data_IF_125121317533
#
_entry.id   IF_125121317533
#
_cell.length_a   1.000
_cell.length_b   1.000
_cell.length_c   1.000
_cell.angle_alpha   90.00
_cell.angle_beta   90.00
_cell.angle_gamma   90.00
#
_symmetry.space_group_name_H-M   'P 1'
#
loop_
_entity.id
_entity.type
_entity.pdbx_description
1 polymer ?
#
# COMPACT_ATOMS: atom_id res chain seq x y z
N UNK A 1 18.58 -5.70 5.76
CA UNK A 1 19.35 -4.09 5.42
C UNK A 1 18.45 -3.77 4.25
N UNK A 2 18.09 -2.72 4.05
CA UNK A 2 16.84 -1.77 3.04
C UNK A 2 17.70 -1.84 1.47
N UNK A 3 17.62 -2.61 0.71
CA UNK A 3 18.21 -2.23 -0.40
C UNK A 3 18.24 -1.10 -1.07
N UNK A 4 19.63 -0.21 -2.32
CA UNK A 4 20.08 0.80 -2.41
C UNK A 4 19.48 1.31 -3.25
N UNK A 5 18.58 -0.13 -4.40
CA UNK A 5 17.47 0.42 -5.68
C UNK A 5 16.62 -0.40 -5.52
N UNK A 6 15.51 -0.76 -6.58
CA UNK A 6 14.85 -1.30 -6.95
C UNK A 6 15.24 -2.62 -8.01
N UNK A 7 16.63 -2.50 -8.53
CA UNK A 7 17.23 -3.30 -9.15
C UNK A 7 18.02 -3.84 -8.29
N UNK A 8 18.33 -3.60 -7.31
CA UNK A 8 19.27 -4.02 -6.43
C UNK A 8 18.20 -5.07 -5.30
N UNK A 9 16.78 -4.79 -5.15
CA UNK A 9 16.22 -5.97 -4.24
C UNK A 9 15.77 -7.02 -5.76
N UNK A 10 15.63 -6.85 -6.75
CA UNK A 10 15.04 -8.23 -7.26
C UNK A 10 16.18 -9.14 -7.78
N UNK A 11 17.24 -9.21 -7.20
CA UNK A 11 18.57 -10.04 -7.24
C UNK A 11 18.29 -11.02 -7.15
N UNK A 12 17.18 -11.39 -5.77
CA UNK A 12 17.21 -12.59 -4.78
C UNK A 12 15.79 -13.41 -5.12
N UNK A 13 15.96 -14.70 -5.73
CA UNK A 13 14.67 -15.33 -5.92
C UNK A 13 13.99 -15.54 -4.33
N UNK A 14 12.61 -15.01 -3.83
CA UNK A 14 11.88 -15.49 -3.06
C UNK A 14 11.33 -14.58 -2.04
N UNK A 15 11.22 -15.00 -1.10
CA UNK A 15 10.18 -14.01 -0.05
C UNK A 15 11.05 -12.21 -0.02
N UNK A 16 11.05 -11.24 -0.62
CA UNK A 16 11.82 -10.44 -0.03
C UNK A 16 12.34 -10.17 1.89
N UNK A 17 13.29 -9.34 1.80
CA UNK A 17 13.79 -8.84 3.34
C UNK A 17 13.07 -8.08 4.09
N UNK A 18 12.28 -7.15 3.63
CA UNK A 18 11.23 -6.61 3.83
C UNK A 18 9.70 -6.81 4.22
N UNK A 19 9.84 -8.48 4.35
CA UNK A 19 8.46 -9.09 4.50
C UNK A 19 8.40 -9.59 5.66
N UNK A 20 7.28 -9.11 6.34
CA UNK A 20 7.00 -9.97 7.86
C UNK A 20 6.17 -10.73 7.81
N UNK A 21 6.53 -12.00 8.30
CA UNK A 21 4.65 -13.14 8.06
C UNK A 21 4.00 -12.69 8.77
N UNK A 22 3.09 -13.20 7.58
CA UNK A 22 1.61 -12.50 7.51
C UNK A 22 1.15 -11.63 8.05
N UNK A 23 1.71 -10.46 7.99
CA UNK A 23 1.43 -9.23 8.75
C UNK A 23 0.27 -8.55 8.36
N UNK A 24 -0.10 -8.78 6.90
CA UNK A 24 -1.22 -7.69 6.48
C UNK A 24 -2.25 -8.93 6.74
N UNK A 25 -2.36 -10.23 7.24
CA UNK A 25 -3.54 -10.91 8.58
C UNK A 25 -4.37 -10.42 9.52
N UNK A 26 -2.94 -10.47 9.97
CA UNK A 26 -2.76 -9.36 11.33
C UNK A 26 -3.96 -7.75 11.55
N UNK A 27 -3.20 -7.39 10.37
CA UNK A 27 -3.76 -6.16 10.41
C UNK A 27 -5.26 -5.86 9.60
N UNK A 28 -5.77 -7.11 8.81
CA UNK A 28 -6.77 -7.39 8.69
C UNK A 28 -8.16 -7.62 9.55
N UNK A 29 -7.25 -8.39 10.69
CA UNK A 29 -7.96 -9.04 12.07
C UNK A 29 -8.16 -7.37 12.54
N UNK A 30 -7.38 -7.01 13.00
CA UNK A 30 -7.12 -5.47 13.93
C UNK A 30 -8.39 -4.98 13.19
N UNK A 31 -8.02 -4.37 12.10
CA UNK A 31 -9.04 -3.26 10.82
C UNK A 31 -10.45 -3.94 10.75
N UNK A 32 -10.80 -5.40 11.10
CA UNK A 32 -12.44 -5.89 11.57
C UNK A 32 -12.81 -5.74 13.07
N UNK A 33 -12.20 -6.05 13.62
CA UNK A 33 -11.99 -5.61 15.27
C UNK A 33 -12.75 -4.15 15.22
N UNK A 34 -11.90 -2.98 14.94
CA UNK A 34 -12.19 -1.79 15.02
C UNK A 34 -13.43 -1.38 13.93
N UNK A 35 -13.43 -1.91 12.66
CA UNK A 35 -14.67 -1.66 12.21
C UNK A 35 -15.80 -2.21 12.39
N UNK A 36 -16.18 -3.69 13.46
CA UNK A 36 -16.86 -3.84 13.93
C UNK A 36 -17.84 -2.62 15.43
N UNK A 37 -16.94 -2.51 16.24
CA UNK A 37 -17.09 -1.64 17.38
C UNK A 37 -17.46 -0.11 16.98
N UNK A 38 -17.24 0.22 15.17
CA UNK A 38 -17.41 1.40 14.49
C UNK A 38 -19.10 1.04 13.51
N UNK A 39 -19.42 -0.03 14.07
CA UNK A 39 -20.86 -0.24 13.06
C UNK A 39 -20.04 0.02 11.88
N UNK A 40 -19.05 -0.17 11.27
CA UNK A 40 -18.08 -0.27 9.64
C UNK A 40 -18.28 -1.47 9.05
N UNK A 41 -18.43 -1.53 7.60
CA UNK A 41 -18.32 -3.20 7.05
C UNK A 41 -17.70 -3.31 5.85
N UNK A 42 -16.98 -2.03 5.80
CA UNK A 42 -16.04 -2.07 4.15
C UNK A 42 -14.65 -1.94 5.34
N UNK A 43 -13.74 -2.54 5.04
CA UNK A 43 -12.30 -3.13 5.23
C UNK A 43 -11.45 -2.30 3.73
N UNK A 44 -11.14 -1.28 3.71
CA UNK A 44 -9.92 -1.06 2.51
C UNK A 44 -8.76 -1.53 2.84
N UNK A 45 -7.75 -2.04 1.96
CA UNK A 45 -6.55 -2.12 2.02
C UNK A 45 -5.84 -1.42 0.90
N UNK A 46 -4.52 -0.79 0.91
CA UNK A 46 -3.57 -0.94 -0.19
C UNK A 46 -2.76 -1.25 -0.50
N UNK A 47 -3.35 -2.66 -0.85
CA UNK A 47 -2.29 -3.95 -1.13
C UNK A 47 -1.98 -3.89 -2.72
N UNK A 48 -1.06 -4.09 -3.31
CA UNK A 48 -0.78 -4.13 -4.90
C UNK A 48 0.23 -5.24 -4.98
N UNK A 49 0.22 -6.27 -5.76
CA UNK A 49 0.17 -7.38 -5.99
C UNK A 49 0.96 -7.18 -7.17
N UNK A 50 1.41 -6.11 -8.11
CA UNK A 50 2.48 -5.64 -9.14
C UNK A 50 3.81 -5.03 -8.25
N UNK A 51 3.89 -4.17 -7.22
CA UNK A 51 4.65 -4.09 -6.75
C UNK A 51 5.35 -5.31 -5.40
N UNK A 52 4.37 -5.85 -5.12
CA UNK A 52 4.68 -6.97 -4.16
C UNK A 52 4.08 -8.73 -4.80
N UNK A 53 4.84 -9.04 -5.72
CA UNK A 53 4.50 -10.42 -6.33
C UNK A 53 4.85 -11.60 -5.23
N UNK A 54 5.97 -11.27 -4.42
CA UNK A 54 5.96 -12.35 -3.72
C UNK A 54 5.72 -12.20 -2.72
N UNK A 55 4.70 -11.72 -1.93
CA UNK A 55 3.75 -11.40 -0.63
C UNK A 55 2.54 -12.26 -1.04
N UNK A 56 2.60 -13.42 -0.23
CA UNK A 56 1.61 -14.15 -0.09
C UNK A 56 0.21 -13.32 0.51
N UNK A 57 0.29 -12.66 1.50
CA UNK A 57 -0.93 -12.03 1.80
C UNK A 57 -1.41 -10.39 1.61
N UNK A 58 -0.79 -10.36 0.17
CA UNK A 58 -1.39 -9.13 -1.00
C UNK A 58 -2.50 -9.58 -1.97
N UNK A 59 -2.51 -10.81 -1.92
CA UNK A 59 -3.40 -11.27 -3.15
C UNK A 59 -5.01 -11.11 -3.52
N UNK A 60 -5.28 -10.96 -4.11
CA UNK A 60 -7.03 -10.83 -4.35
C UNK A 60 -7.72 -12.66 -3.39
N UNK A 61 -7.05 -13.31 -3.73
CA UNK A 61 -7.63 -14.94 -2.80
C UNK A 61 -7.21 -14.67 -1.59
N UNK A 62 -5.97 -14.43 -1.25
CA UNK A 62 -5.68 -13.75 0.34
C UNK A 62 -6.76 -13.23 1.14
N UNK A 63 -7.24 -11.89 0.34
CA UNK A 63 -8.18 -11.03 0.37
C UNK A 63 -9.55 -11.29 0.90
N UNK A 64 -9.91 -12.57 -0.04
CA UNK A 64 -11.79 -13.49 -0.24
C UNK A 64 -11.15 -14.02 1.08
N UNK A 65 -10.56 -14.90 1.59
CA UNK A 65 -9.96 -15.80 2.27
C UNK A 65 -10.25 -15.11 3.85
N UNK A 66 -9.85 -14.20 3.77
CA UNK A 66 -9.73 -13.24 5.33
C UNK A 66 -10.86 -12.69 5.37
N UNK A 67 -11.58 -12.52 4.26
CA UNK A 67 -12.61 -11.89 4.14
C UNK A 67 -13.89 -12.60 4.79
N UNK A 68 -13.84 -13.62 4.10
CA UNK A 68 -14.83 -15.19 4.78
C UNK A 68 -14.38 -15.33 6.45
N UNK A 69 -13.00 -15.51 6.27
CA UNK A 69 -12.66 -15.95 8.08
C UNK A 69 -13.11 -15.22 9.01
N UNK A 70 -13.20 -13.71 8.68
CA UNK A 70 -13.73 -12.33 9.42
C UNK A 70 -15.39 -12.57 9.65
N UNK A 71 -16.29 -12.59 8.83
CA UNK A 71 -17.53 -12.73 8.40
C UNK A 71 -17.77 -14.65 9.33
N UNK A 72 -17.19 -15.45 9.34
CA UNK A 72 -17.32 -16.38 10.29
C UNK A 72 -17.14 -15.90 12.00
N UNK A 73 -16.12 -15.05 12.23
CA UNK A 73 -15.44 -15.04 13.49
C UNK A 73 -16.24 -13.71 14.13
N UNK A 74 -17.43 -13.16 13.46
CA UNK A 74 -17.39 -11.83 14.37
C UNK A 74 -19.01 -11.48 14.08
N UNK A 75 -20.09 -10.87 14.79
CA UNK A 75 -21.49 -10.91 14.82
C UNK A 75 -22.29 -10.24 13.90
N UNK A 76 -21.28 -9.09 13.13
CA UNK A 76 -22.11 -8.41 12.04
C UNK A 76 -22.12 -9.83 10.72
N UNK A 77 -21.06 -10.60 10.73
CA UNK A 77 -21.65 -12.03 9.77
C UNK A 77 -22.64 -12.73 10.41
N UNK A 78 -22.63 -12.92 11.67
CA UNK A 78 -23.76 -13.96 11.80
C UNK A 78 -24.85 -13.43 11.53
N UNK A 79 -24.85 -12.40 11.57
CA UNK A 79 -26.58 -11.24 11.47
C UNK A 79 -26.46 -11.00 9.92
N UNK A 80 -26.02 -11.57 8.99
CA UNK A 80 -26.22 -11.32 7.25
C UNK A 80 -25.84 -9.78 7.51
N UNK A 81 -25.00 -8.97 7.96
CA UNK A 81 -24.70 -7.92 7.70
C UNK A 81 -22.62 -7.78 7.54
N UNK A 82 -21.93 -8.87 6.58
CA UNK A 82 -20.81 -9.12 7.23
C UNK A 82 -19.94 -7.81 7.05
N UNK A 83 -18.36 -8.08 6.54
CA UNK A 83 -17.49 -7.41 6.13
C UNK A 83 -17.19 -7.63 4.54
N UNK A 84 -16.62 -6.83 3.65
CA UNK A 84 -16.50 -6.52 2.43
C UNK A 84 -14.95 -6.07 2.49
N UNK A 85 -14.03 -6.63 2.06
CA UNK A 85 -12.24 -6.52 1.99
C UNK A 85 -12.37 -6.00 0.44
N UNK A 86 -12.02 -4.66 0.15
CA UNK A 86 -11.69 -3.97 -0.87
C UNK A 86 -10.29 -3.86 -1.06
N UNK A 87 -10.02 -4.10 -2.46
CA UNK A 87 -8.53 -4.02 -2.93
C UNK A 87 -8.52 -3.10 -3.92
N UNK A 88 -8.87 -1.88 -3.93
CA UNK A 88 -9.07 -0.92 -5.25
C UNK A 88 -7.39 -0.71 -6.11
N UNK A 89 -6.62 -0.96 -5.13
CA UNK A 89 -5.00 -0.75 -5.88
C UNK A 89 -4.49 -1.84 -6.49
N UNK A 90 -5.39 -3.31 -6.60
CA UNK A 90 -4.13 -4.49 -6.75
C UNK A 90 -3.44 -4.55 -7.38
N UNK A 91 -4.33 -4.52 -8.60
CA UNK A 91 -3.94 -4.55 -10.23
C UNK A 91 -3.46 -3.30 -10.83
N UNK A 92 -3.41 -2.18 -10.27
CA UNK A 92 -2.49 -0.96 -10.94
C UNK A 92 -1.33 -0.78 -10.48
N UNK A 93 -0.35 -0.25 -11.49
CA UNK A 93 0.63 0.09 -11.32
C UNK A 93 0.46 0.85 -10.59
N UNK A 94 1.96 1.77 -10.32
CA UNK A 94 2.24 2.78 -9.53
C UNK A 94 1.77 4.15 -10.51
N UNK A 95 2.23 3.58 -11.28
CA UNK A 95 1.46 5.08 -12.22
C UNK A 95 0.15 5.56 -12.44
N UNK A 96 -0.79 4.28 -12.50
CA UNK A 96 -2.26 4.50 -12.33
C UNK A 96 -3.30 4.66 -10.67
N UNK A 97 -1.88 4.24 -10.11
CA UNK A 97 -2.31 4.74 -8.65
C UNK A 97 -2.27 6.32 -8.29
N UNK A 98 -0.91 7.06 -9.25
CA UNK A 98 -0.55 7.77 -8.73
C UNK A 98 -1.59 9.04 -10.05
N UNK A 99 -1.77 8.55 -10.83
CA UNK A 99 -3.16 9.32 -11.71
C UNK A 99 -4.70 8.85 -11.04
N UNK A 100 -5.27 8.14 -10.49
CA UNK A 100 -5.88 7.79 -10.13
C UNK A 100 -6.13 8.57 -8.78
N UNK A 101 -5.51 8.80 -7.87
CA UNK A 101 -5.39 9.69 -6.68
C UNK A 101 -5.11 11.31 -7.13
N UNK A 102 -4.90 11.49 -8.44
CA UNK A 102 -4.57 13.20 -8.46
C UNK A 102 -6.07 13.10 -8.54
N UNK A 103 -6.98 12.44 -10.11
CA UNK A 103 -8.07 12.44 -10.13
C UNK A 103 -9.07 12.79 -9.09
N UNK A 104 -9.02 11.73 -7.99
CA UNK A 104 -9.73 12.02 -6.97
C UNK A 104 -9.06 13.03 -5.59
N UNK A 105 -8.35 14.19 -6.36
CA UNK A 105 -8.12 15.03 -5.43
C UNK A 105 -7.17 14.65 -4.70
N UNK A 106 -5.94 13.36 -4.32
CA UNK A 106 -5.29 13.30 -3.35
C UNK A 106 -3.98 14.25 -3.20
N UNK A 107 -3.87 14.46 -1.72
CA UNK A 107 -2.41 15.46 -1.93
C UNK A 107 -1.04 14.34 -2.12
N UNK A 108 -0.17 14.31 -2.94
CA UNK A 108 0.73 13.73 -2.55
C UNK A 108 1.67 14.61 -2.13
N UNK A 109 1.72 16.44 -1.67
CA UNK A 109 2.64 16.88 -1.18
C UNK A 109 2.77 16.21 0.31
N UNK A 110 1.90 15.54 1.24
CA UNK A 110 2.06 14.84 2.54
C UNK A 110 2.45 13.60 2.70
N UNK A 111 2.64 12.97 1.03
CA UNK A 111 2.52 11.18 0.95
C UNK A 111 4.37 10.82 1.36
N UNK A 112 4.22 9.80 2.04
CA UNK A 112 5.65 9.32 2.68
C UNK A 112 5.86 8.31 1.85
N UNK A 113 6.52 7.85 0.67
CA UNK A 113 6.69 6.53 0.46
C UNK A 113 8.30 5.64 0.76
N UNK A 114 9.16 6.74 0.66
CA UNK A 114 10.84 6.60 1.43
C UNK A 114 10.56 5.13 2.55
N UNK A 115 11.30 3.82 2.11
CA UNK A 115 11.14 3.33 3.21
C UNK A 115 12.10 3.87 4.62
N UNK A 116 13.17 4.81 4.01
CA UNK A 116 13.94 5.12 5.53
C UNK A 116 12.73 6.09 6.35
N UNK A 117 11.72 6.43 5.78
CA UNK A 117 10.63 7.05 6.91
C UNK A 117 10.63 8.52 6.91
N UNK A 118 11.74 9.09 6.36
CA UNK A 118 11.87 11.01 6.74
C UNK A 118 11.22 11.09 5.42
N UNK A 119 10.58 12.80 5.78
CA UNK A 119 10.11 13.79 4.50
C UNK A 119 10.74 13.70 3.71
N UNK A 120 12.07 14.35 3.63
CA UNK A 120 12.82 13.98 2.67
C UNK A 120 13.08 12.79 1.95
N UNK A 121 12.68 12.54 0.83
CA UNK A 121 13.19 11.21 0.11
C UNK A 121 14.69 10.95 -0.31
N UNK A 122 15.32 9.31 0.63
CA UNK A 122 16.65 9.45 0.32
C UNK A 122 16.91 9.04 -1.31
N UNK A 123 16.39 9.18 -2.32
CA UNK A 123 16.71 9.16 -3.55
C UNK A 123 17.40 7.59 -3.86
N UNK A 124 17.60 6.77 -2.95
CA UNK A 124 18.01 5.57 -2.97
C UNK A 124 17.62 4.32 -2.43
N UNK A 125 16.12 4.46 -2.73
CA UNK A 125 15.35 3.28 -2.47
C UNK A 125 14.07 2.57 -3.17
N UNK A 126 13.95 1.08 -3.70
CA UNK A 126 13.22 0.58 -4.33
C UNK A 126 11.93 1.73 -4.20
N UNK A 127 11.34 2.21 -3.36
CA UNK A 127 10.13 3.03 -3.01
C UNK A 127 10.27 4.26 -3.91
N UNK A 128 11.30 4.93 -3.37
CA UNK A 128 12.15 6.62 -4.06
C UNK A 128 11.81 6.19 -5.79
N UNK A 129 12.56 5.14 -6.07
CA UNK A 129 12.55 4.72 -7.55
C UNK A 129 10.88 4.59 -8.22
N UNK A 130 10.34 4.04 -7.59
CA UNK A 130 8.76 3.62 -8.22
C UNK A 130 8.65 5.09 -8.22
N UNK A 131 8.31 5.49 -7.29
CA UNK A 131 7.71 6.99 -7.08
C UNK A 131 8.40 7.91 -8.07
N UNK A 132 9.46 8.08 -8.00
CA UNK A 132 10.16 9.09 -9.05
C UNK A 132 9.94 8.66 -10.53
N UNK A 133 9.54 7.51 -10.81
CA UNK A 133 9.27 7.00 -12.05
C UNK A 133 8.21 6.95 -12.50
N UNK A 134 7.26 6.70 -11.32
CA UNK A 134 5.68 7.17 -11.91
C UNK A 134 5.36 8.03 -11.96
N UNK A 135 5.74 9.09 -11.59
CA UNK A 135 5.29 10.76 -11.35
C UNK A 135 6.22 11.13 -12.96
N UNK A 136 7.57 10.67 -13.45
CA UNK A 136 8.08 10.88 -14.70
C UNK A 136 7.19 10.83 -16.01
N UNK A 137 6.74 9.57 -15.98
CA UNK A 137 5.74 8.16 -16.69
C UNK A 137 4.25 8.89 -16.80
N UNK A 138 4.33 10.08 -15.75
CA UNK A 138 2.87 10.75 -16.13
C UNK A 138 3.08 12.45 -16.72
N UNK A 139 4.69 13.02 -16.94
CA UNK A 139 5.20 13.86 -16.86
C UNK A 139 4.90 14.94 -16.26
N UNK A 140 4.45 14.70 -14.59
CA UNK A 140 4.74 15.84 -13.65
C UNK A 140 5.32 15.90 -12.44
N UNK A 141 5.74 16.39 -12.14
CA UNK A 141 6.78 16.85 -10.81
C UNK A 141 6.21 16.22 -9.75
N UNK A 142 6.79 15.65 -9.02
CA UNK A 142 6.30 15.49 -7.44
C UNK A 142 5.66 16.41 -6.97
N UNK A 143 5.17 16.28 -6.08
CA UNK A 143 4.20 17.67 -5.26
C UNK A 143 4.87 17.47 -3.99
N UNK A 144 5.20 16.36 -3.36
CA UNK A 144 6.40 16.33 -2.09
C UNK A 144 7.60 17.03 -2.51
N UNK A 145 8.60 16.89 -3.55
CA UNK A 145 9.55 17.63 -3.69
C UNK A 145 9.24 18.71 -3.89
N UNK A 146 8.63 19.74 -4.54
CA UNK A 146 7.93 21.08 -4.98
C UNK A 146 7.49 21.83 -3.49
N UNK A 147 6.72 20.98 -2.85
CA UNK A 147 6.73 21.39 -1.43
C UNK A 147 8.14 21.57 -0.88
N UNK A 148 8.91 20.72 -0.16
CA UNK A 148 9.85 20.59 -0.11
C UNK A 148 11.36 21.74 0.02
N UNK A 149 11.10 21.91 -1.57
CA UNK A 149 12.06 22.65 -2.18
C UNK A 149 11.60 24.35 -1.61
N UNK A 150 9.95 24.54 -1.89
CA UNK A 150 9.50 25.72 -1.39
C UNK A 150 10.02 25.93 0.37
N UNK A 151 9.66 25.35 0.93
CA UNK A 151 9.81 25.09 2.25
C UNK A 151 12.01 24.94 2.51
N UNK A 152 12.65 24.89 1.63
CA UNK A 152 13.90 25.06 1.69
C UNK A 152 14.97 23.62 2.36
N UNK A 153 13.75 22.51 2.38
CA UNK A 153 14.27 21.63 2.60
C UNK A 153 14.69 21.13 1.26
N UNK A 154 15.87 20.56 1.00
CA UNK A 154 16.98 20.00 0.09
C UNK A 154 17.90 18.80 0.12
#
# INVERSE_FOLDING_TARGET
SIPESLAASRKEPGVPSTYVPFRNGIFLALAAACAESHASRNLVTGFNAIDSPDYPDTTVQFSRKMAAAINQGTAAGKSGRGFKVHTPLIALSKKEIIAMGIELGADYAYSISCYRGAELPCGRCPACDIRARAFAELGRQDPLLARLQKEGKT
#
